data_IF_058069301221
#
_entry.id   IF_058069301221
#
_cell.length_a   1.000
_cell.length_b   1.000
_cell.length_c   1.000
_cell.angle_alpha   90.00
_cell.angle_beta   90.00
_cell.angle_gamma   90.00
#
_symmetry.space_group_name_H-M   'P 1'
#
loop_
_entity.id
_entity.type
_entity.pdbx_description
1 polymer ?
#
# COMPACT_ATOMS: atom_id res chain seq x y z
N UNK A 1 16.32 37.51 -34.13
CA UNK A 1 17.30 37.35 -33.64
C UNK A 1 16.58 37.62 -31.86
N UNK A 2 15.98 38.04 -31.48
CA UNK A 2 15.18 38.42 -29.94
C UNK A 2 14.89 37.93 -28.99
N UNK A 3 14.15 36.54 -29.82
CA UNK A 3 13.13 35.62 -29.05
C UNK A 3 14.18 34.60 -28.95
N UNK A 4 15.55 34.64 -28.89
CA UNK A 4 16.15 33.14 -28.52
C UNK A 4 17.00 33.60 -27.07
N UNK A 5 17.11 34.97 -26.40
CA UNK A 5 17.15 34.63 -25.49
C UNK A 5 16.40 34.48 -24.67
N UNK A 6 15.11 35.14 -24.11
CA UNK A 6 14.18 34.44 -23.13
C UNK A 6 13.50 32.76 -23.70
N UNK A 7 13.65 32.37 -24.78
CA UNK A 7 13.60 30.91 -24.73
C UNK A 7 14.77 29.76 -24.10
N UNK A 8 16.22 30.64 -24.54
CA UNK A 8 17.37 29.81 -23.82
C UNK A 8 16.88 29.95 -22.39
N UNK A 9 16.25 31.14 -21.53
CA UNK A 9 16.19 30.93 -20.07
C UNK A 9 14.82 30.52 -19.86
N UNK A 10 13.90 30.13 -20.52
CA UNK A 10 12.61 29.55 -20.20
C UNK A 10 13.45 27.79 -20.33
N UNK A 11 14.09 27.67 -21.47
CA UNK A 11 14.29 26.17 -21.23
C UNK A 11 15.29 25.66 -20.22
N UNK A 12 16.08 27.04 -19.76
CA UNK A 12 17.25 26.44 -18.73
C UNK A 12 16.41 25.91 -16.98
N UNK A 13 15.47 27.01 -17.41
CA UNK A 13 14.41 26.94 -16.19
C UNK A 13 13.42 25.86 -15.85
N UNK A 14 13.20 25.17 -17.13
CA UNK A 14 12.42 24.00 -17.37
C UNK A 14 13.46 22.98 -16.85
N UNK A 15 14.42 23.07 -17.72
CA UNK A 15 15.86 21.67 -17.00
C UNK A 15 16.03 21.98 -15.71
N UNK A 16 16.21 22.78 -15.22
CA UNK A 16 16.72 23.19 -13.73
C UNK A 16 15.38 22.20 -12.87
N UNK A 17 13.79 22.87 -13.37
CA UNK A 17 12.78 21.79 -12.55
C UNK A 17 12.86 20.79 -12.76
N UNK A 18 12.92 20.32 -14.01
CA UNK A 18 13.14 18.61 -13.47
C UNK A 18 14.33 18.02 -13.36
N UNK A 19 15.89 18.28 -13.03
CA UNK A 19 16.93 18.08 -12.53
C UNK A 19 16.20 18.15 -10.88
N UNK A 20 15.46 19.09 -10.46
CA UNK A 20 15.16 19.30 -8.83
C UNK A 20 14.12 18.04 -8.49
N UNK A 21 13.20 17.90 -9.61
CA UNK A 21 11.86 16.89 -9.48
C UNK A 21 12.72 15.34 -9.62
N UNK A 22 13.11 15.33 -10.53
CA UNK A 22 14.61 13.89 -10.39
C UNK A 22 15.48 13.73 -9.18
N UNK A 23 15.85 14.67 -8.67
CA UNK A 23 16.43 14.89 -7.48
C UNK A 23 16.11 14.36 -6.17
N UNK A 24 14.77 15.21 -6.03
CA UNK A 24 13.99 14.93 -4.82
C UNK A 24 13.63 13.53 -4.94
N UNK A 25 12.67 13.01 -6.16
CA UNK A 25 12.80 11.16 -6.37
C UNK A 25 13.22 10.13 -5.84
N UNK A 26 14.93 10.48 -6.53
CA UNK A 26 16.04 9.55 -6.13
C UNK A 26 16.66 9.68 -5.01
N UNK A 27 16.39 10.71 -4.26
CA UNK A 27 16.73 10.71 -2.60
C UNK A 27 15.62 9.89 -1.86
N UNK A 28 14.42 10.43 -2.15
CA UNK A 28 13.36 9.57 -1.78
C UNK A 28 13.68 7.87 -1.71
N UNK A 29 14.06 7.82 -3.20
CA UNK A 29 14.23 6.73 -3.30
C UNK A 29 15.60 5.76 -2.16
N UNK A 30 16.66 6.82 -1.78
CA UNK A 30 17.65 6.56 -1.28
C UNK A 30 17.64 6.06 -0.27
N UNK A 31 16.10 6.96 0.39
CA UNK A 31 15.92 6.75 1.83
C UNK A 31 14.92 5.35 2.13
N UNK A 32 14.66 4.84 0.81
CA UNK A 32 13.59 3.73 1.36
C UNK A 32 14.36 2.28 0.89
N UNK A 33 15.20 2.60 0.57
CA UNK A 33 16.43 1.42 0.29
C UNK A 33 16.63 0.36 1.22
N UNK A 34 16.37 0.78 2.76
CA UNK A 34 16.97 -0.18 3.87
C UNK A 34 15.20 -0.72 4.19
N UNK A 35 14.66 -0.71 3.59
CA UNK A 35 13.19 -0.97 3.52
C UNK A 35 13.16 -2.57 3.00
N UNK A 36 12.94 -3.74 3.62
CA UNK A 36 13.60 -5.19 3.32
C UNK A 36 12.24 -5.53 1.91
N UNK A 37 12.80 -6.58 1.14
CA UNK A 37 12.24 -7.01 0.16
C UNK A 37 10.99 -7.70 0.41
N UNK A 38 10.32 -7.83 -0.38
CA UNK A 38 8.00 -8.13 -0.22
C UNK A 38 8.78 -9.61 0.25
N UNK A 39 7.77 -10.23 1.24
CA UNK A 39 7.58 -11.24 1.56
C UNK A 39 7.32 -12.45 0.22
N UNK A 40 8.23 -13.62 -0.15
CA UNK A 40 7.83 -14.22 -1.25
C UNK A 40 6.61 -14.73 -0.86
N UNK A 41 5.66 -15.18 -2.20
CA UNK A 41 4.79 -16.11 -2.10
C UNK A 41 4.93 -17.24 -2.12
N UNK A 42 4.14 -17.66 -1.32
CA UNK A 42 4.11 -19.59 -0.98
C UNK A 42 4.17 -20.32 -2.16
N UNK A 43 4.65 -21.03 -2.38
CA UNK A 43 4.01 -22.13 -3.57
C UNK A 43 2.84 -22.80 -3.35
N UNK A 44 1.75 -22.59 -2.28
CA UNK A 44 1.10 -23.53 -1.80
C UNK A 44 -0.65 -22.47 -1.47
N UNK A 45 -0.68 -21.22 -2.96
CA UNK A 45 -1.78 -20.22 -2.84
C UNK A 45 -2.97 -20.95 -3.49
N UNK A 46 -2.85 -22.65 -3.64
CA UNK A 46 -4.42 -22.54 -4.30
C UNK A 46 -5.37 -22.48 -4.50
N UNK A 47 -5.95 -22.81 -3.12
CA UNK A 47 -7.18 -22.67 -2.34
C UNK A 47 -7.56 -21.88 -1.26
N UNK A 48 -7.82 -20.16 -1.84
CA UNK A 48 -7.83 -19.30 -0.95
C UNK A 48 -8.98 -19.50 0.03
N UNK A 49 -9.68 -18.91 1.55
CA UNK A 49 -10.60 -19.22 2.15
C UNK A 49 -11.99 -18.03 1.75
N UNK A 50 -10.95 -17.08 1.02
CA UNK A 50 -11.95 -15.73 0.35
C UNK A 50 -11.34 -15.20 -0.54
N UNK A 51 -12.06 -14.84 -1.34
CA UNK A 51 -11.59 -13.88 -2.25
C UNK A 51 -12.06 -12.12 -2.50
N UNK A 52 -11.61 -11.18 -2.35
CA UNK A 52 -12.24 -10.09 -3.04
C UNK A 52 -11.51 -8.98 -3.89
N UNK A 53 -12.62 -8.89 -4.51
CA UNK A 53 -11.97 -7.91 -5.95
C UNK A 53 -12.62 -6.05 -5.13
N UNK A 54 -11.39 -5.65 -5.91
CA UNK A 54 -11.27 -4.20 -5.97
C UNK A 54 -10.08 -3.56 -6.45
N UNK A 55 -9.86 -2.86 -4.50
CA UNK A 55 -8.28 -1.59 -5.41
C UNK A 55 -7.03 -2.02 -4.75
N UNK A 56 -6.08 -2.01 -4.64
CA UNK A 56 -5.04 -2.05 -3.76
C UNK A 56 -4.92 -0.09 -4.26
N UNK A 57 -4.75 0.83 -2.98
CA UNK A 57 -4.57 1.75 -2.59
C UNK A 57 -3.17 2.02 -2.82
N UNK A 58 -2.59 2.30 -1.69
CA UNK A 58 -1.16 2.23 -1.77
C UNK A 58 -0.78 1.59 -0.04
N UNK A 59 0.55 1.47 0.08
CA UNK A 59 1.76 1.45 1.38
C UNK A 59 2.03 2.72 1.84
N UNK A 60 2.05 2.74 2.96
CA UNK A 60 2.31 3.87 3.44
C UNK A 60 3.37 3.34 4.62
N UNK A 61 4.36 4.13 5.12
CA UNK A 61 5.08 3.90 6.55
C UNK A 61 3.03 4.07 7.57
N UNK A 62 3.50 2.93 8.88
CA UNK A 62 2.41 2.78 9.86
C UNK A 62 2.11 4.11 10.10
N UNK A 63 1.02 4.72 10.67
CA UNK A 63 0.57 6.17 11.51
C UNK A 63 0.71 7.15 10.28
N UNK A 64 1.22 7.45 9.41
CA UNK A 64 1.64 8.16 8.36
C UNK A 64 1.32 8.06 7.03
N UNK A 65 0.18 8.43 6.78
CA UNK A 65 -0.55 8.44 5.38
C UNK A 65 0.25 9.45 4.09
N UNK A 66 1.12 10.07 4.50
CA UNK A 66 1.98 11.15 3.50
C UNK A 66 3.02 10.52 3.40
N UNK A 67 3.38 9.31 4.13
CA UNK A 67 4.87 8.81 4.02
C UNK A 67 4.72 7.49 3.11
N UNK A 68 4.50 7.84 1.68
CA UNK A 68 4.35 6.33 0.52
C UNK A 68 5.50 5.68 0.42
N UNK A 69 5.54 4.58 0.61
CA UNK A 69 6.86 3.53 -0.02
C UNK A 69 6.87 3.66 -1.66
N UNK A 70 7.80 4.13 -1.91
CA UNK A 70 7.97 4.44 -3.52
C UNK A 70 8.83 2.67 -3.82
N UNK A 71 9.33 1.78 -3.32
CA UNK A 71 9.75 0.85 -3.33
C UNK A 71 9.15 -0.30 -3.26
N UNK A 72 9.55 -1.12 -4.63
CA UNK A 72 8.39 -2.50 -4.85
C UNK A 72 7.25 -2.42 -5.22
N UNK A 73 7.04 -1.11 -6.19
CA UNK A 73 5.91 -0.61 -6.43
C UNK A 73 4.61 -0.53 -5.70
N UNK A 74 4.75 -0.51 -4.17
CA UNK A 74 3.74 -0.22 -2.84
C UNK A 74 3.27 0.97 -3.00
N UNK A 75 3.95 2.31 -3.31
CA UNK A 75 3.50 3.36 -3.82
C UNK A 75 2.07 3.42 -5.32
N UNK A 76 1.97 2.13 -5.70
CA UNK A 76 1.22 2.60 -7.30
C UNK A 76 -0.44 1.67 -6.90
N UNK A 77 -1.53 2.75 -7.38
CA UNK A 77 -2.33 2.08 -6.94
C UNK A 77 -2.98 1.60 -8.09
N UNK A 78 -3.65 0.11 -8.14
CA UNK A 78 -3.93 -0.87 -9.20
C UNK A 78 -5.18 -1.61 -8.40
N UNK A 79 -5.81 -1.82 -9.92
CA UNK A 79 -6.97 -3.12 -10.21
C UNK A 79 -6.36 -4.25 -9.13
N UNK A 80 -6.69 -4.73 -7.80
CA UNK A 80 -6.69 -6.15 -7.58
C UNK A 80 -7.78 -7.21 -6.80
N UNK A 81 -7.00 -7.91 -7.02
CA UNK A 81 -7.63 -9.67 -6.09
C UNK A 81 -7.19 -9.88 -5.22
N UNK A 82 -7.45 -9.59 -3.84
CA UNK A 82 -7.28 -9.62 -2.60
C UNK A 82 -7.69 -11.19 -2.39
N UNK A 83 -6.59 -12.13 -1.79
CA UNK A 83 -6.91 -13.57 -1.68
C UNK A 83 -6.20 -13.95 -0.50
N UNK A 84 -7.59 -14.13 0.56
CA UNK A 84 -6.94 -14.64 1.48
C UNK A 84 -6.85 -16.00 2.10
N UNK A 85 -5.63 -16.89 2.88
CA UNK A 85 -5.32 -18.19 2.64
C UNK A 85 -5.25 -17.78 4.62
N UNK A 86 -4.85 -19.46 5.18
CA UNK A 86 -4.59 -19.77 6.72
C UNK A 86 -3.27 -18.81 7.18
N UNK A 87 -2.56 -18.71 6.30
CA UNK A 87 -0.72 -18.67 6.43
C UNK A 87 -1.10 -16.87 6.27
N UNK A 88 -1.64 -16.03 5.50
CA UNK A 88 -2.13 -15.13 5.04
C UNK A 88 -2.50 -14.18 3.79
N UNK A 89 -2.21 -12.96 3.31
CA UNK A 89 -3.00 -11.82 1.95
C UNK A 89 -2.16 -12.21 1.09
N UNK A 90 -2.64 -12.45 -0.22
CA UNK A 90 -2.06 -12.24 -1.61
C UNK A 90 -3.22 -11.39 -1.49
N UNK A 91 -2.15 -10.20 -2.12
CA UNK A 91 -2.64 -9.00 -3.20
C UNK A 91 -2.16 -9.34 -4.74
N UNK A 92 -3.32 -10.02 -5.58
CA UNK A 92 -3.17 -9.89 -7.45
C UNK A 92 -2.67 -8.71 -7.91
N UNK A 93 -2.02 -8.35 -8.52
CA UNK A 93 -2.45 -6.67 -8.30
C UNK A 93 -1.87 -6.65 -10.16
N UNK A 94 -3.12 -5.77 -10.56
CA UNK A 94 -3.34 -5.53 -12.50
C UNK A 94 -2.20 -5.01 -12.67
N UNK A 95 -1.12 -4.78 -13.44
CA UNK A 95 -0.03 -4.19 -14.14
C UNK A 95 0.55 -3.46 -12.75
N UNK A 96 1.00 -4.26 -11.50
CA UNK A 96 2.14 -4.16 -10.41
C UNK A 96 2.49 -5.34 -10.09
N UNK A 97 3.28 -5.19 -9.43
CA UNK A 97 4.64 -6.60 -8.42
C UNK A 97 2.97 -6.97 -7.36
N UNK A 98 2.49 -8.33 -7.07
CA UNK A 98 2.01 -8.84 -6.49
C UNK A 98 2.67 -8.48 -4.94
N UNK A 99 1.20 -8.65 -3.87
CA UNK A 99 2.17 -8.16 -2.72
C UNK A 99 1.45 -9.48 -1.93
N UNK A 100 2.45 -9.99 -1.32
CA UNK A 100 2.25 -11.24 -0.03
C UNK A 100 2.22 -10.59 1.52
N UNK A 101 1.23 -10.54 1.92
CA UNK A 101 1.25 -9.95 3.50
C UNK A 101 1.44 -11.91 4.17
N UNK A 102 2.33 -12.14 5.54
CA UNK A 102 2.33 -13.47 5.77
C UNK A 102 1.45 -13.18 7.41
N UNK A 103 0.26 -13.81 7.87
CA UNK A 103 -0.38 -13.73 8.81
C UNK A 103 0.49 -13.03 9.72
N UNK A 104 1.09 -13.71 10.68
CA UNK A 104 1.83 -13.75 11.49
C UNK A 104 2.61 -11.99 11.42
N UNK A 105 2.66 -11.26 10.05
CA UNK A 105 3.31 -10.29 9.98
C UNK A 105 2.20 -8.83 10.61
N UNK A 106 0.78 -9.56 10.59
CA UNK A 106 -0.42 -8.37 10.87
C UNK A 106 -0.41 -8.34 11.93
N UNK A 107 -0.69 -6.59 12.51
CA UNK A 107 -0.59 -6.25 13.83
C UNK A 107 -1.70 -5.67 13.89
N UNK A 108 -2.72 -4.83 12.67
CA UNK A 108 -3.60 -4.41 13.09
C UNK A 108 -4.61 -4.31 11.66
N UNK A 109 -6.22 -4.44 11.65
CA UNK A 109 -6.56 -3.81 10.72
C UNK A 109 -7.70 -2.83 11.35
N UNK A 110 -8.02 -2.12 10.20
CA UNK A 110 -9.33 -1.00 10.70
C UNK A 110 -9.67 -0.47 9.30
N UNK A 111 -10.91 0.11 9.46
CA UNK A 111 -11.57 1.01 8.20
C UNK A 111 -11.32 2.28 8.53
N UNK A 112 -11.20 2.68 7.41
CA UNK A 112 -10.61 4.19 7.36
C UNK A 112 -11.62 5.28 6.04
N UNK A 113 -11.66 6.07 6.43
CA UNK A 113 -12.59 7.19 5.37
C UNK A 113 -11.68 7.77 4.27
N UNK A 114 -10.44 7.93 4.56
CA UNK A 114 -9.33 7.85 3.19
C UNK A 114 -8.06 8.05 3.35
N UNK A 115 -7.03 7.53 2.97
CA UNK A 115 -5.48 7.67 2.58
C UNK A 115 -5.36 8.70 1.58
N UNK A 116 -4.95 10.18 1.94
CA UNK A 116 -4.35 10.90 1.01
C UNK A 116 -5.86 12.00 0.04
N UNK A 117 -5.90 12.87 1.11
CA UNK A 117 -6.78 13.73 0.83
C UNK A 117 -8.15 13.71 -0.49
N UNK A 118 -8.63 12.83 -0.64
CA UNK A 118 -9.51 12.36 -1.40
C UNK A 118 -10.67 11.84 -0.48
N UNK A 119 -11.61 12.60 -0.60
CA UNK A 119 -13.13 12.00 0.03
C UNK A 119 -13.66 10.87 -0.57
N UNK A 120 -13.57 9.65 -0.16
CA UNK A 120 -13.99 8.03 -0.33
C UNK A 120 -15.21 8.16 0.61
N UNK A 121 -16.01 7.64 0.44
CA UNK A 121 -17.28 7.27 1.60
C UNK A 121 -16.32 7.04 2.95
N UNK A 122 -17.80 7.24 3.89
CA UNK A 122 -17.12 7.54 5.14
C UNK A 122 -16.99 5.47 5.33
N UNK A 123 -15.57 5.95 5.64
CA UNK A 123 -15.04 4.06 5.91
C UNK A 123 -14.92 3.27 4.69
N UNK A 124 -14.65 4.19 3.59
CA UNK A 124 -14.32 3.31 2.62
C UNK A 124 -13.01 1.85 2.24
N UNK A 125 -11.98 2.18 3.36
CA UNK A 125 -11.02 1.28 3.01
C UNK A 125 -11.31 0.67 4.25
N UNK A 126 -10.25 -0.88 3.37
CA UNK A 126 -10.24 -1.56 4.57
C UNK A 126 -7.70 -1.04 4.70
N UNK A 127 -7.71 -1.07 6.06
CA UNK A 127 -6.17 -0.94 6.58
C UNK A 127 -5.90 -2.07 7.20
N UNK A 128 -4.79 -2.41 6.84
CA UNK A 128 -4.27 -3.45 7.40
C UNK A 128 -2.43 -3.01 7.44
N UNK A 129 -2.19 -3.42 8.93
CA UNK A 129 -0.85 -2.60 9.42
C UNK A 129 -0.37 -3.80 9.24
N UNK A 130 0.92 -4.15 8.98
CA UNK A 130 1.59 -5.56 9.07
C UNK A 130 3.00 -4.95 9.18
N UNK A 131 3.89 -5.59 9.68
CA UNK A 131 5.59 -5.74 9.69
C UNK A 131 6.56 -6.04 8.50
N UNK A 132 7.25 -5.03 7.61
CA UNK A 132 7.61 -5.45 6.72
C UNK A 132 9.24 -5.08 6.92
N UNK A 133 10.37 -6.54 7.21
CA UNK A 133 11.31 -6.62 7.53
C UNK A 133 11.92 -5.40 8.98
N UNK A 134 11.09 -5.62 10.10
CA UNK A 134 11.12 -4.77 11.11
C UNK A 134 10.66 -3.37 11.31
N UNK A 135 9.82 -2.99 10.33
CA UNK A 135 9.38 -1.62 9.32
C UNK A 135 7.89 -1.83 9.62
N UNK A 136 6.78 -1.28 10.60
CA UNK A 136 5.61 -1.05 10.62
C UNK A 136 5.06 -0.74 9.33
N UNK A 137 3.93 -0.66 8.54
CA UNK A 137 3.40 -0.40 7.33
C UNK A 137 1.58 -0.58 7.46
N UNK A 138 1.21 0.29 6.60
CA UNK A 138 0.00 0.04 6.16
C UNK A 138 -0.43 0.06 4.95
N UNK A 139 -0.72 -1.21 4.83
CA UNK A 139 -2.02 -1.52 3.42
C UNK A 139 -3.49 -0.64 2.92
N UNK A 140 -3.52 0.00 2.12
CA UNK A 140 -5.51 -0.26 2.09
C UNK A 140 -5.40 -0.56 0.76
N UNK A 141 -6.83 -1.09 1.16
CA UNK A 141 -7.58 -1.75 -0.12
C UNK A 141 -9.06 -0.78 0.02
N UNK A 142 -9.61 -1.29 -1.34
CA UNK A 142 -10.92 -0.80 -1.26
C UNK A 142 -11.81 -1.43 -2.08
N UNK A 143 -12.61 -2.33 -1.58
CA UNK A 143 -13.52 -3.40 -2.18
C UNK A 143 -14.21 -2.72 -3.41
N UNK A 144 -14.60 -3.34 -4.37
CA UNK A 144 -15.10 -3.15 -5.48
C UNK A 144 -16.85 -3.11 -4.75
N UNK A 145 -16.93 -4.06 -4.13
CA UNK A 145 -18.97 -3.90 -3.70
C UNK A 145 -18.54 -3.52 -2.02
N UNK A 146 -19.33 -2.85 -1.59
CA UNK A 146 -19.20 -1.95 -0.61
C UNK A 146 -20.02 -3.10 0.50
N UNK A 147 -21.16 -3.79 0.17
CA UNK A 147 -21.14 -4.74 1.10
C UNK A 147 -20.57 -5.87 1.58
N UNK A 148 -19.26 -6.44 0.99
CA UNK A 148 -17.73 -7.13 1.11
C UNK A 148 -17.34 -6.36 1.75
N UNK A 149 -17.14 -5.45 2.28
CA UNK A 149 -16.43 -4.65 3.13
C UNK A 149 -16.56 -5.47 4.87
N UNK A 150 -17.77 -5.81 5.10
CA UNK A 150 -18.06 -6.06 6.34
C UNK A 150 -17.53 -7.72 6.56
N UNK A 151 -17.66 -8.67 5.65
CA UNK A 151 -17.09 -9.86 5.56
C UNK A 151 -15.21 -9.66 5.34
N UNK A 152 -15.07 -8.88 4.75
CA UNK A 152 -13.22 -8.76 4.34
C UNK A 152 -12.74 -8.34 6.12
N UNK A 153 -13.59 -7.34 6.71
CA UNK A 153 -12.60 -7.12 8.02
C UNK A 153 -12.87 -8.34 9.07
N UNK A 154 -13.83 -8.93 9.06
CA UNK A 154 -14.20 -10.17 9.94
C UNK A 154 -13.20 -11.04 9.30
N UNK A 155 -12.62 -11.36 8.20
CA UNK A 155 -12.14 -12.09 7.91
C UNK A 155 -10.78 -11.77 8.27
N UNK A 156 -10.23 -10.34 7.89
CA UNK A 156 -9.13 -9.56 8.08
C UNK A 156 -8.86 -10.37 9.73
N UNK A 157 -9.42 -9.68 10.51
CA UNK A 157 -9.72 -9.76 12.23
C UNK A 157 -9.26 -11.49 13.01
N UNK A 158 -9.76 -11.87 12.03
CA UNK A 158 -9.23 -13.18 12.23
C UNK A 158 -8.09 -13.69 12.20
N UNK A 159 -6.68 -13.30 11.66
CA UNK A 159 -5.28 -13.25 11.82
C UNK A 159 -5.24 -12.49 12.88
N UNK A 160 -5.30 -11.29 13.38
CA UNK A 160 -4.90 -11.07 14.95
C UNK A 160 -5.15 -11.73 16.27
N UNK A 161 -4.05 -11.82 17.07
CA UNK A 161 -4.16 -12.50 18.29
C UNK A 161 -5.19 -12.14 19.00
N UNK A 162 -6.23 -13.22 19.25
CA UNK A 162 -7.13 -12.96 20.28
C UNK A 162 -7.04 -12.42 21.28
N UNK A 163 -7.44 -11.54 21.66
CA UNK A 163 -7.28 -11.08 23.22
C UNK A 163 -7.38 -11.59 24.16
N UNK A 164 -6.37 -11.94 24.64
CA UNK A 164 -6.56 -13.20 25.78
C UNK A 164 -7.51 -12.14 27.09
N UNK A 165 -8.85 -12.93 27.30
CA UNK A 165 -9.50 -11.98 28.69
C UNK A 165 -8.80 -11.70 29.52
N UNK A 166 -8.60 -10.16 29.73
CA UNK A 166 -8.20 -9.85 31.26
C UNK A 166 -7.87 -10.60 32.21
N UNK A 167 -7.92 -11.56 33.21
CA UNK A 167 -7.88 -12.33 34.24
C UNK A 167 -7.78 -11.32 35.47
N UNK A 168 -9.01 -10.63 35.69
CA UNK A 168 -8.96 -9.72 37.24
C UNK A 168 -8.59 -10.52 38.35
#
# INVERSE_FOLDING_TARGET
>A
VEYLGPGLLTLSLIIVLLALVFAGWRSRLKRQQDIAPLPEIPADVDNPSAAYDGQYVVTTTAGDWLDRLAVHGLGIRSGALLRLYDHGLLFERRGATDVYIPARSIRAVRSESGMIGKFVEKDGLAVITWNLGGRDVDTAFRNRHAEEKKPLLAHLNSYLPTAAPDED
#
